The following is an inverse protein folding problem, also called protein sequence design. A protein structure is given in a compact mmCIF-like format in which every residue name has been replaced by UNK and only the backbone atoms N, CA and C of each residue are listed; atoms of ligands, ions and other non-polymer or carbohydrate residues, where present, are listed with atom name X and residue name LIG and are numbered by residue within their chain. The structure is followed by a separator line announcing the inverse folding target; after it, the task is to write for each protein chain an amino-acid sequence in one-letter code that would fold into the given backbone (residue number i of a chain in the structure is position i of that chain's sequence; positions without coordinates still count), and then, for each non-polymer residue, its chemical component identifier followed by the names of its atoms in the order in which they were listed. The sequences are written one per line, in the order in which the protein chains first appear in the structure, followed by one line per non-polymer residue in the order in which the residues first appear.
data_IF_732055597766
#
_entry.id   IF_732055597766
#
_cell.length_a   1.000
_cell.length_b   1.000
_cell.length_c   1.000
_cell.angle_alpha   90.00
_cell.angle_beta   90.00
_cell.angle_gamma   90.00
#
_symmetry.space_group_name_H-M   'P 1'
#
loop_
_entity.id
_entity.type
_entity.pdbx_description
1 polymer ?
#
# COMPACT_ATOMS: atom_id res chain seq x y z
N UNK A 1 15.55 -9.10 10.06
CA UNK A 1 14.97 -8.30 10.54
C UNK A 1 14.15 -7.00 10.02
N UNK A 2 13.20 -7.36 10.22
CA UNK A 2 11.88 -6.41 9.41
C UNK A 2 12.26 -4.85 9.68
N UNK A 3 12.07 -4.38 8.29
CA UNK A 3 12.67 -2.68 8.59
C UNK A 3 11.62 -1.87 9.18
N UNK A 4 10.17 -2.56 8.70
CA UNK A 4 9.05 -1.67 8.69
C UNK A 4 8.87 -1.93 10.28
N UNK A 5 8.81 -2.86 11.34
CA UNK A 5 8.94 -3.06 12.77
C UNK A 5 9.89 -2.48 13.36
N UNK A 6 11.12 -2.33 12.99
CA UNK A 6 12.05 -1.56 13.51
C UNK A 6 11.93 -0.13 13.48
N UNK A 7 10.97 0.27 12.18
CA UNK A 7 10.79 1.99 11.97
C UNK A 7 9.76 2.22 13.10
N UNK A 8 8.56 1.39 13.49
CA UNK A 8 7.44 1.32 14.49
C UNK A 8 7.94 1.62 15.91
N UNK A 9 9.13 0.20 16.16
CA UNK A 9 9.72 0.47 17.14
C UNK A 9 10.48 2.03 17.87
N UNK A 10 10.65 2.09 16.50
CA UNK A 10 11.47 3.40 16.84
C UNK A 10 10.88 4.61 17.13
N UNK A 11 9.64 4.74 16.69
CA UNK A 11 8.57 5.94 16.57
C UNK A 11 8.07 5.67 17.83
N UNK A 12 7.75 4.07 18.63
CA UNK A 12 6.89 4.11 19.37
C UNK A 12 7.87 4.00 21.01
N UNK A 13 8.98 4.37 20.86
CA UNK A 13 9.94 4.36 21.99
C UNK A 13 10.55 6.24 22.07
N UNK A 14 9.91 6.69 21.16
CA UNK A 14 10.33 8.55 21.36
C UNK A 14 9.80 9.09 21.68
N UNK A 15 10.19 10.16 22.58
CA UNK A 15 9.13 11.36 23.05
C UNK A 15 8.08 11.94 21.69
N UNK A 16 8.13 11.85 20.13
CA UNK A 16 7.04 12.19 19.16
C UNK A 16 5.80 11.06 19.41
N UNK A 17 6.12 10.00 20.07
CA UNK A 17 4.58 8.74 19.49
C UNK A 17 3.41 9.76 19.68
N UNK A 18 3.46 10.62 20.52
CA UNK A 18 2.06 11.15 20.71
C UNK A 18 1.66 12.38 19.64
N UNK A 19 2.79 12.48 18.89
CA UNK A 19 2.72 14.02 18.23
C UNK A 19 2.78 13.86 16.55
N UNK A 20 3.05 12.44 16.68
CA UNK A 20 2.91 11.82 15.07
C UNK A 20 1.46 11.29 14.80
N UNK A 21 1.10 10.99 13.32
CA UNK A 21 0.46 10.33 12.86
C UNK A 21 1.17 9.30 12.22
N UNK A 22 0.91 8.14 13.13
CA UNK A 22 1.50 6.97 12.69
C UNK A 22 1.17 6.51 11.52
N UNK A 23 -0.09 6.00 11.25
CA UNK A 23 -0.44 5.58 10.42
C UNK A 23 0.26 6.06 8.95
N UNK A 24 -0.36 7.36 9.01
CA UNK A 24 0.69 8.35 8.01
C UNK A 24 2.03 7.72 7.70
N UNK A 25 2.90 7.67 8.45
CA UNK A 25 4.52 7.83 8.78
C UNK A 25 4.55 6.20 7.99
N UNK A 26 3.65 5.42 8.54
CA UNK A 26 4.23 3.75 7.92
C UNK A 26 3.93 3.79 6.99
N UNK A 27 2.70 4.56 6.35
CA UNK A 27 2.29 4.65 4.51
C UNK A 27 3.41 5.11 4.26
N UNK A 28 4.16 6.33 4.35
CA UNK A 28 5.16 7.17 3.42
C UNK A 28 6.05 5.69 3.59
N UNK A 29 6.73 5.60 4.51
CA UNK A 29 7.36 4.74 5.02
C UNK A 29 7.89 3.45 3.82
N UNK A 30 6.66 2.58 3.81
CA UNK A 30 6.47 1.68 2.93
C UNK A 30 6.37 2.36 1.39
N UNK A 31 5.74 3.55 1.16
CA UNK A 31 6.31 3.88 -0.41
C UNK A 31 7.30 4.12 -0.75
N UNK A 32 8.19 4.63 0.42
CA UNK A 32 9.80 5.14 -0.16
C UNK A 32 10.35 3.44 -0.20
N UNK A 33 10.52 2.30 0.75
CA UNK A 33 10.80 1.07 0.21
C UNK A 33 10.52 0.89 -0.96
N UNK A 34 9.16 0.69 -1.12
CA UNK A 34 8.87 0.15 -3.07
C UNK A 34 9.42 1.00 -3.80
N UNK A 35 10.11 2.63 -3.77
CA UNK A 35 10.84 2.87 -4.78
C UNK A 35 11.68 2.93 -4.96
N UNK A 36 12.28 2.41 -3.66
CA UNK A 36 13.92 1.73 -3.62
C UNK A 36 13.98 0.64 -3.95
N UNK A 37 13.03 -0.16 -3.99
CA UNK A 37 13.47 -1.62 -4.13
C UNK A 37 13.07 -2.18 -5.44
N UNK A 38 12.30 -1.33 -5.85
CA UNK A 38 11.50 -0.70 -7.55
C UNK A 38 12.07 0.29 -8.06
N UNK A 39 13.21 0.59 -8.82
CA UNK A 39 13.80 1.38 -8.96
C UNK A 39 12.93 2.35 -10.31
N UNK A 40 12.52 1.04 -10.61
CA UNK A 40 12.03 1.27 -12.44
C UNK A 40 10.50 1.81 -12.41
N UNK A 41 10.00 1.55 -10.76
CA UNK A 41 8.77 2.37 -10.81
C UNK A 41 8.54 3.75 -10.34
N UNK A 42 7.37 4.29 -10.56
CA UNK A 42 7.22 5.46 -10.29
C UNK A 42 5.48 5.55 -9.82
N UNK A 43 5.57 6.43 -8.52
CA UNK A 43 3.85 6.59 -8.26
C UNK A 43 3.61 7.80 -9.12
N UNK A 44 2.23 7.73 -9.31
CA UNK A 44 1.10 8.82 -10.17
C UNK A 44 0.02 8.62 -9.42
N UNK A 45 -0.45 9.72 -9.28
CA UNK A 45 -1.74 10.24 -8.68
C UNK A 45 -3.09 9.19 -9.11
N UNK A 46 -3.98 9.09 -8.52
CA UNK A 46 -5.26 8.63 -8.83
C UNK A 46 -6.29 8.87 -10.16
N UNK A 47 -6.19 10.31 -10.44
CA UNK A 47 -6.29 10.68 -11.60
C UNK A 47 -5.70 10.23 -12.94
N UNK A 48 -3.88 10.24 -12.86
CA UNK A 48 -3.36 9.70 -13.66
C UNK A 48 -4.08 8.31 -13.99
N UNK A 49 -3.81 7.17 -12.59
CA UNK A 49 -4.32 6.03 -12.98
C UNK A 49 -5.95 5.75 -13.34
N UNK A 50 -6.72 7.06 -13.38
CA UNK A 50 -7.82 6.32 -14.27
C UNK A 50 -7.75 6.60 -15.70
N UNK A 51 -6.87 7.75 -15.91
CA UNK A 51 -6.58 8.08 -17.50
C UNK A 51 -6.16 7.23 -18.47
N UNK A 52 -5.41 6.28 -17.38
CA UNK A 52 -4.18 5.50 -18.30
C UNK A 52 -5.07 4.24 -19.17
N UNK A 53 -4.28 3.90 -20.23
CA UNK A 53 -5.25 2.80 -20.95
C UNK A 53 -5.20 1.92 -20.49
N UNK A 54 -6.57 1.20 -20.42
CA UNK A 54 -6.52 -0.51 -19.60
C UNK A 54 -5.77 -1.29 -20.15
N UNK A 55 -4.51 -1.20 -20.89
CA UNK A 55 -3.37 -2.31 -21.27
C UNK A 55 -2.42 -1.64 -20.73
N UNK A 56 -2.08 -0.62 -19.50
CA UNK A 56 -0.99 -0.07 -18.85
C UNK A 56 -1.82 -0.81 -17.71
N UNK A 57 -0.08 -2.03 -16.62
CA UNK A 57 -0.37 -1.98 -15.66
C UNK A 57 -0.02 -1.28 -14.32
N UNK A 58 -1.13 -1.23 -13.64
CA UNK A 58 -1.11 -0.50 -12.29
C UNK A 58 -1.25 -1.30 -11.00
N UNK A 59 0.14 -0.78 -10.08
CA UNK A 59 -0.49 -1.50 -8.90
C UNK A 59 -0.99 -0.66 -8.03
N UNK A 60 -1.77 -0.55 -7.34
CA UNK A 60 -2.20 -0.29 -6.14
C UNK A 60 -2.01 -0.69 -4.69
N UNK A 61 -1.82 0.45 -3.67
CA UNK A 61 -1.36 -0.54 -2.69
C UNK A 61 -2.16 0.63 -1.38
N UNK A 62 -1.93 -0.01 -0.22
CA UNK A 62 -2.49 0.67 1.00
C UNK A 62 -1.65 -0.17 2.09
N UNK A 63 -1.98 0.31 3.53
CA UNK A 63 -1.52 0.15 4.54
C UNK A 63 -2.23 0.20 5.56
N UNK A 64 -2.39 -0.47 6.82
CA UNK A 64 -2.98 -0.42 8.16
C UNK A 64 -2.41 -0.63 9.05
N UNK A 65 -3.05 -0.09 9.89
CA UNK A 65 -1.81 0.44 11.49
C UNK A 65 -3.15 0.28 12.84
N UNK A 66 -2.91 -0.43 13.81
CA UNK A 66 -3.91 0.43 14.59
C UNK A 66 -3.35 0.13 16.14
N UNK A 67 -4.24 0.64 17.33
CA UNK A 67 -3.93 1.03 18.32
C UNK A 67 -2.94 -0.36 19.10
N UNK A 68 -3.23 -0.83 18.87
CA UNK A 68 -2.30 -2.34 19.30
C UNK A 68 -1.10 -2.76 18.85
N UNK A 69 -0.13 -1.63 17.69
CA UNK A 69 0.46 -1.49 17.21
C UNK A 69 0.66 -2.45 15.98
N UNK A 70 -0.90 -3.57 15.84
CA UNK A 70 -0.46 -4.10 14.53
C UNK A 70 -0.50 -3.47 13.03
N UNK A 71 0.64 -4.31 11.78
CA UNK A 71 0.40 -3.29 11.08
C UNK A 71 0.39 -4.81 9.69
N UNK A 72 -0.16 -4.33 8.63
CA UNK A 72 -0.46 -4.91 7.59
C UNK A 72 0.17 -4.16 6.41
N UNK A 73 0.07 -4.46 4.81
CA UNK A 73 -0.12 -3.82 3.64
C UNK A 73 -0.71 -4.63 2.78
N UNK A 74 -1.25 -4.18 1.74
CA UNK A 74 -1.62 -5.09 0.71
C UNK A 74 -1.71 -4.56 -0.46
N UNK A 75 -1.44 -4.99 -1.76
CA UNK A 75 -1.28 -4.60 -3.03
C UNK A 75 -2.59 -5.19 -4.17
N UNK A 76 -3.08 -4.35 -5.15
CA UNK A 76 -3.46 -4.75 -5.64
C UNK A 76 -3.02 -4.68 -7.37
N UNK A 77 -3.19 -5.68 -8.31
CA UNK A 77 -2.43 -5.57 -9.56
C UNK A 77 -3.48 -5.34 -10.92
N UNK A 78 -3.93 -4.24 -11.71
CA UNK A 78 -4.74 -3.84 -12.40
C UNK A 78 -3.71 -4.57 -13.92
N UNK A 79 -4.18 -5.88 -14.59
CA UNK A 79 -3.46 -6.00 -15.88
C UNK A 79 -4.86 -6.37 -17.07
N UNK A 80 -4.31 -5.46 -18.32
CA UNK A 80 -5.67 -5.61 -19.15
C UNK A 80 -7.04 -5.32 -18.48
N UNK A 81 -7.32 -4.38 -18.01
CA UNK A 81 -8.22 -3.57 -17.73
C UNK A 81 -8.39 -4.41 -16.10
N UNK A 82 -8.31 -5.29 -15.63
CA UNK A 82 -8.70 -6.51 -14.40
C UNK A 82 -7.91 -6.34 -13.41
N UNK A 83 -8.43 -5.66 -12.43
CA UNK A 83 -7.83 -5.69 -11.20
C UNK A 83 -8.11 -6.95 -10.43
N UNK A 84 -6.81 -7.57 -9.79
CA UNK A 84 -6.54 -8.73 -8.91
C UNK A 84 -6.24 -8.24 -8.13
N UNK A 85 -5.94 -9.54 -6.38
CA UNK A 85 -5.54 -9.38 -5.38
C UNK A 85 -5.22 -10.74 -4.96
N UNK A 86 -4.24 -11.00 -4.29
CA UNK A 86 -4.13 -12.15 -3.29
C UNK A 86 -3.68 -11.96 -1.71
N UNK A 87 -4.02 -12.89 -0.75
CA UNK A 87 -4.21 -12.78 0.35
C UNK A 87 -3.37 -13.80 0.96
N UNK A 88 -2.08 -13.45 1.38
CA UNK A 88 -1.07 -14.31 1.86
C UNK A 88 -1.01 -15.90 0.71
N UNK A 89 -1.61 -16.58 1.31
CA UNK A 89 -1.50 -17.96 0.66
C UNK A 89 -2.68 -18.75 -0.29
N UNK A 90 -3.73 -17.64 -0.24
CA UNK A 90 -4.94 -17.56 -0.78
C UNK A 90 -5.22 -17.82 -2.73
N UNK A 91 -5.85 -18.33 -2.80
CA UNK A 91 -5.81 -18.15 -4.50
C UNK A 91 -5.75 -16.71 -5.15
N UNK A 92 -5.15 -16.27 -6.06
CA UNK A 92 -5.67 -14.88 -6.83
C UNK A 92 -7.00 -14.95 -7.23
N UNK A 93 -7.70 -13.22 -6.55
CA UNK A 93 -9.21 -13.11 -6.99
C UNK A 93 -9.05 -11.77 -7.48
N UNK A 94 -10.21 -12.02 -8.75
CA UNK A 94 -10.83 -10.56 -9.54
C UNK A 94 -10.95 -9.65 -8.39
N UNK A 95 -10.59 -8.55 -9.14
CA UNK A 95 -12.19 -7.31 -7.93
C UNK A 95 -11.65 -6.16 -8.67
N UNK A 96 -12.90 -5.26 -8.19
CA UNK A 96 -12.31 -3.87 -8.85
C UNK A 96 -11.53 -2.85 -8.18
N UNK A 97 -10.66 -1.65 -8.12
CA UNK A 97 -10.42 -0.87 -7.67
C UNK A 97 -11.75 -0.33 -5.89
N UNK A 98 -12.40 0.10 -6.53
CA UNK A 98 -13.59 0.30 -5.57
C UNK A 98 -13.89 -0.84 -4.01
N UNK A 99 -14.17 -1.84 -4.60
CA UNK A 99 -14.11 -3.11 -3.72
C UNK A 99 -12.94 -4.04 -3.33
N UNK A 100 -12.20 -3.48 -1.88
CA UNK A 100 -11.49 -4.39 -1.42
C UNK A 100 -12.48 -4.88 -0.86
N UNK A 101 -11.54 -6.15 -0.46
CA UNK A 101 -12.48 -7.09 0.32
C UNK A 101 -12.75 -6.57 1.78
N UNK A 102 -13.87 -7.32 2.24
CA UNK A 102 -14.23 -6.81 3.51
C UNK A 102 -12.90 -6.83 4.74
N UNK A 103 -12.23 -7.54 4.62
CA UNK A 103 -10.68 -7.60 5.35
C UNK A 103 -9.91 -6.52 5.32
N UNK A 104 -9.73 -6.46 3.77
CA UNK A 104 -9.15 -5.15 3.18
C UNK A 104 -10.07 -3.86 3.57
N UNK A 105 -11.27 -3.75 4.09
CA UNK A 105 -12.03 -2.63 4.58
C UNK A 105 -11.27 -1.57 5.50
N UNK A 106 -10.39 -2.20 6.51
CA UNK A 106 -9.47 -2.08 7.42
C UNK A 106 -8.48 -1.21 7.24
N UNK A 107 -8.00 -1.55 5.56
CA UNK A 107 -6.95 -0.26 5.30
C UNK A 107 -7.27 0.62 4.77
N UNK A 108 -7.55 1.71 6.09
CA UNK A 108 -7.85 3.25 6.26
C UNK A 108 -7.05 3.99 5.53
N UNK A 109 -5.70 3.91 4.66
CA UNK A 109 -4.82 4.61 4.22
C UNK A 109 -5.38 5.05 2.79
N UNK A 110 -5.04 6.28 2.57
CA UNK A 110 -5.06 6.50 0.99
C UNK A 110 -4.27 5.10 -0.04
N UNK A 111 -4.79 5.13 -0.86
CA UNK A 111 -4.36 4.36 -2.20
C UNK A 111 -3.26 4.83 -2.90
N UNK A 112 -1.96 4.60 -2.80
CA UNK A 112 -0.59 4.71 -3.96
C UNK A 112 -0.92 3.96 -5.08
N UNK A 113 -0.68 4.44 -6.15
CA UNK A 113 -0.62 4.13 -7.76
C UNK A 113 0.49 3.90 -8.50
N UNK A 114 1.45 2.72 -8.61
CA UNK A 114 2.49 3.24 -9.43
C UNK A 114 2.52 2.72 -10.59
N UNK A 115 3.42 2.74 -11.44
CA UNK A 115 3.46 2.38 -13.37
C UNK A 115 5.09 2.11 -12.97
N UNK A 116 5.59 1.02 -14.26
CA UNK A 116 6.87 0.82 -14.52
C UNK A 116 6.89 2.38 -15.72
N UNK A 117 8.33 2.86 -15.14
CA UNK A 117 8.51 3.44 -15.82
C UNK A 117 8.68 3.54 -17.28
#
# INVERSE_FOLDING_TARGET
EDSVSSFLLNIMDSDLYYEVDIPELLFDFCIEGILKTFPTYKRISEEEARCLPLSTKIIAFRTFFNDFGDYDYHFKVRKNGIWSHKRGSSKIKECTLEKWSYIDCSYDSPTAYFIER
#
